data_IF_588141661237
#
_entry.id   IF_588141661237
#
_cell.length_a   1.000
_cell.length_b   1.000
_cell.length_c   1.000
_cell.angle_alpha   90.00
_cell.angle_beta   90.00
_cell.angle_gamma   90.00
#
_symmetry.space_group_name_H-M   'P 1'
#
loop_
_entity.id
_entity.type
_entity.pdbx_description
1 polymer ?
#
# COMPACT_ATOMS: atom_id res chain seq x y z
N UNK A 1 1.85 -2.01 -17.52
CA UNK A 1 0.44 -2.56 -16.23
C UNK A 1 -0.44 -1.72 -15.97
N UNK A 2 -1.67 -2.38 -16.53
CA UNK A 2 -3.03 -1.22 -16.35
C UNK A 2 -3.00 -2.28 -14.63
N UNK A 3 -2.40 -1.07 -13.56
CA UNK A 3 -2.60 -1.64 -12.17
C UNK A 3 -4.16 -1.42 -12.08
N UNK A 4 -4.55 -2.94 -11.49
CA UNK A 4 -5.97 -3.04 -11.06
C UNK A 4 -6.57 -2.04 -9.90
N UNK A 5 -6.92 -0.85 -9.63
CA UNK A 5 -7.11 -0.01 -9.06
C UNK A 5 -8.19 -0.61 -8.16
N UNK A 6 -7.21 -0.92 -6.72
CA UNK A 6 -8.53 -1.49 -5.61
C UNK A 6 -9.83 -0.83 -5.76
N UNK A 7 -10.93 -1.98 -5.43
CA UNK A 7 -12.44 -1.46 -5.46
C UNK A 7 -12.64 -0.43 -4.51
N UNK A 8 -11.64 -0.68 -3.12
CA UNK A 8 -12.00 0.27 -2.05
C UNK A 8 -11.52 1.72 -2.32
N UNK A 9 -11.36 1.87 -3.23
CA UNK A 9 -10.97 3.46 -3.58
C UNK A 9 -11.84 4.34 -4.27
N UNK A 10 -12.77 2.78 -4.91
CA UNK A 10 -14.24 3.78 -5.54
C UNK A 10 -15.25 3.75 -4.19
N UNK A 11 -14.73 2.98 -3.28
CA UNK A 11 -16.01 3.05 -1.99
C UNK A 11 -15.96 4.81 -1.47
N UNK A 12 -17.44 4.76 -0.82
CA UNK A 12 -17.72 6.17 -0.15
C UNK A 12 -17.71 6.02 1.28
N UNK A 13 -16.92 5.13 1.61
CA UNK A 13 -16.07 4.82 2.89
C UNK A 13 -14.69 5.44 3.18
N UNK A 14 -14.27 5.25 1.79
CA UNK A 14 -12.47 5.64 1.60
C UNK A 14 -12.65 6.99 1.45
N UNK A 15 -11.06 7.38 2.22
CA UNK A 15 -10.60 8.57 2.33
C UNK A 15 -9.57 8.87 2.08
N UNK A 16 -8.92 9.09 0.45
CA UNK A 16 -7.81 9.24 -0.11
C UNK A 16 -6.89 10.38 0.03
N UNK A 17 -6.66 11.01 1.45
CA UNK A 17 -6.58 12.45 1.11
C UNK A 17 -4.83 12.11 1.65
N UNK A 18 -3.96 12.63 0.95
CA UNK A 18 -2.25 12.57 0.93
C UNK A 18 -2.11 12.65 2.31
N UNK A 19 -1.83 11.54 2.90
CA UNK A 19 -0.95 11.33 4.21
C UNK A 19 -1.91 10.46 4.78
N UNK A 20 -3.31 10.87 4.58
CA UNK A 20 -4.27 10.25 5.91
C UNK A 20 -4.86 9.33 4.51
N UNK A 21 -4.52 8.08 4.30
CA UNK A 21 -5.75 7.44 3.71
C UNK A 21 -6.11 6.34 5.01
N UNK A 22 -7.16 6.75 4.82
CA UNK A 22 -8.31 5.62 5.42
C UNK A 22 -9.53 5.61 5.39
N UNK A 23 -10.18 4.35 5.76
CA UNK A 23 -11.82 4.19 6.12
C UNK A 23 -12.52 4.67 6.97
N UNK A 24 -13.56 5.11 6.73
CA UNK A 24 -14.53 5.81 7.67
C UNK A 24 -14.97 4.80 8.39
N UNK A 25 -15.85 4.85 9.90
CA UNK A 25 -16.51 4.21 10.18
C UNK A 25 -17.93 3.10 9.90
N UNK A 26 -18.10 2.38 10.06
CA UNK A 26 -19.47 1.50 8.72
C UNK A 26 -18.82 1.15 7.64
N UNK A 27 -17.41 1.18 7.15
CA UNK A 27 -17.42 0.62 6.05
C UNK A 27 -17.91 -1.04 6.13
N UNK A 28 -18.00 -1.70 5.06
CA UNK A 28 -18.29 -3.18 4.58
C UNK A 28 -17.05 -4.05 4.98
N UNK A 29 -17.63 -4.83 5.59
CA UNK A 29 -16.32 -5.98 5.90
C UNK A 29 -14.89 -5.97 4.61
N UNK A 30 -15.69 -6.15 3.38
CA UNK A 30 -15.32 -6.44 2.37
C UNK A 30 -14.20 -5.39 2.00
N UNK A 31 -14.79 -4.15 1.90
CA UNK A 31 -13.99 -3.39 1.33
C UNK A 31 -12.64 -2.97 2.82
N UNK A 32 -12.90 -3.34 3.89
CA UNK A 32 -12.03 -3.12 5.21
C UNK A 32 -10.86 -3.83 5.20
N UNK A 33 -10.99 -5.24 4.54
CA UNK A 33 -10.32 -6.69 4.40
C UNK A 33 -9.47 -6.17 2.80
N UNK A 34 -9.93 -5.50 1.78
CA UNK A 34 -9.08 -5.45 0.47
C UNK A 34 -8.37 -4.03 0.69
N UNK A 35 -8.72 -2.89 2.04
CA UNK A 35 -8.00 -2.10 2.05
C UNK A 35 -6.87 -2.38 2.83
N UNK A 36 -6.55 -3.34 4.16
CA UNK A 36 -6.29 -3.85 5.14
C UNK A 36 -5.06 -4.84 4.12
N UNK A 37 -5.14 -6.03 3.42
CA UNK A 37 -4.87 -6.47 2.41
C UNK A 37 -3.49 -5.72 1.35
N UNK A 38 -4.07 -4.45 0.62
CA UNK A 38 -3.32 -3.57 0.09
C UNK A 38 -2.03 -2.91 0.76
N UNK A 39 -2.81 -2.44 2.27
CA UNK A 39 -1.89 -1.13 2.71
C UNK A 39 0.00 -2.03 3.22
N UNK A 40 -0.66 -3.64 3.59
CA UNK A 40 0.01 -4.78 4.01
C UNK A 40 1.05 -5.22 2.74
N UNK A 41 0.13 -5.26 1.47
CA UNK A 41 1.23 -5.78 0.07
C UNK A 41 2.04 -4.54 -0.13
N UNK A 42 1.36 -3.24 -0.01
CA UNK A 42 2.53 -1.79 -0.17
C UNK A 42 3.73 -1.93 0.58
N UNK A 43 2.96 -1.99 2.03
CA UNK A 43 4.66 -2.11 2.78
C UNK A 43 5.41 -3.24 2.52
N UNK A 44 5.04 -4.22 1.95
CA UNK A 44 5.59 -5.43 1.79
C UNK A 44 6.97 -5.04 0.16
N UNK A 45 5.83 -4.18 -0.60
CA UNK A 45 6.87 -4.16 -2.22
C UNK A 45 7.92 -3.09 -2.16
N UNK A 46 7.83 -1.55 -1.17
CA UNK A 46 9.32 -1.05 -0.50
C UNK A 46 10.66 -1.49 -0.16
N UNK A 47 10.34 -2.99 0.31
CA UNK A 47 11.23 -3.46 0.73
C UNK A 47 12.28 -4.47 -0.16
N UNK A 48 11.80 -4.64 -1.36
CA UNK A 48 12.44 -5.41 -2.43
C UNK A 48 13.57 -4.37 -3.49
N UNK A 49 13.05 -3.12 -3.48
CA UNK A 49 14.04 -2.68 -4.41
C UNK A 49 14.66 -1.47 -3.46
N UNK A 50 15.33 -2.27 -2.62
CA UNK A 50 16.74 -1.24 -2.05
C UNK A 50 17.96 -2.13 -2.79
N UNK A 51 18.40 -1.73 -3.64
CA UNK A 51 20.18 -2.25 -4.32
C UNK A 51 20.87 -2.14 -2.60
N UNK A 52 20.82 -3.25 -2.37
CA UNK A 52 22.06 -3.83 -1.88
C UNK A 52 23.65 -3.66 -2.09
N UNK A 53 23.83 -2.35 -1.83
CA UNK A 53 24.80 -2.27 -1.94
C UNK A 53 26.08 -2.92 -0.83
N UNK A 54 26.23 -3.75 -1.86
CA UNK A 54 27.47 -5.32 -1.14
C UNK A 54 28.31 -4.31 -0.99
N UNK A 55 28.69 -4.53 0.65
CA UNK A 55 29.19 -3.62 1.59
C UNK A 55 30.83 -3.32 0.99
N UNK A 56 31.33 -4.10 0.16
CA UNK A 56 32.58 -4.86 -0.03
C UNK A 56 33.32 -3.76 -1.22
N UNK A 57 32.49 -2.83 -1.68
CA UNK A 57 32.82 -1.75 -2.46
C UNK A 57 32.96 -0.57 -2.29
N UNK A 58 33.20 -0.19 -0.65
CA UNK A 58 32.92 1.15 -0.73
C UNK A 58 34.62 1.48 0.58
N UNK A 59 35.49 0.24 0.67
CA UNK A 59 36.59 0.30 0.77
C UNK A 59 37.78 0.06 -0.34
N UNK A 60 37.79 0.77 -1.39
CA UNK A 60 38.82 0.61 -2.65
C UNK A 60 39.36 1.50 -3.13
#
# INVERSE_FOLDING_TARGET
MIGRQPNFLNSPYFVGEPGNWHLKPGAPADVVQEFNDFMTDDESRDLEDTPTIDEKELLN
#
